data_IF_687737359535
#
_entry.id   IF_687737359535
#
_cell.length_a   1.000
_cell.length_b   1.000
_cell.length_c   1.000
_cell.angle_alpha   90.00
_cell.angle_beta   90.00
_cell.angle_gamma   90.00
#
_symmetry.space_group_name_H-M   'P 1'
#
loop_
_entity.id
_entity.type
_entity.pdbx_description
1 polymer ?
#
# COMPACT_ATOMS: atom_id res chain seq x y z
N UNK A 1 -15.70 28.28 15.77
CA UNK A 1 -14.39 27.70 15.63
C UNK A 1 -14.44 26.09 15.44
N UNK A 2 -14.34 25.83 14.16
CA UNK A 2 -14.61 24.50 13.97
C UNK A 2 -14.18 23.24 14.60
N UNK A 3 -14.77 22.39 14.53
CA UNK A 3 -14.68 21.25 15.96
C UNK A 3 -13.62 20.26 16.09
N UNK A 4 -12.83 19.55 16.36
CA UNK A 4 -11.73 19.26 16.19
C UNK A 4 -12.10 17.62 15.32
N UNK A 5 -13.48 16.98 15.36
CA UNK A 5 -14.11 16.05 14.58
C UNK A 5 -14.08 16.90 13.39
N UNK A 6 -14.54 17.89 13.07
CA UNK A 6 -15.26 18.80 11.70
C UNK A 6 -13.48 19.01 11.11
N UNK A 7 -13.19 19.13 11.65
CA UNK A 7 -11.71 19.50 11.30
C UNK A 7 -10.75 18.25 10.69
N UNK A 8 -11.27 17.41 11.30
CA UNK A 8 -10.27 15.92 10.45
C UNK A 8 -11.01 14.91 9.67
N UNK A 9 -12.51 15.80 9.55
CA UNK A 9 -13.59 15.35 7.89
C UNK A 9 -13.31 16.24 6.96
N UNK A 10 -12.89 17.59 7.35
CA UNK A 10 -12.37 18.57 6.09
C UNK A 10 -10.75 17.45 5.84
N UNK A 11 -9.80 17.74 6.52
CA UNK A 11 -8.65 17.24 6.02
C UNK A 11 -8.45 15.79 5.23
N UNK A 12 -9.54 14.78 5.89
CA UNK A 12 -10.17 13.70 4.95
C UNK A 12 -10.56 13.61 3.49
N UNK A 13 -11.21 14.44 3.43
CA UNK A 13 -11.95 15.57 1.96
C UNK A 13 -11.22 15.77 1.41
N UNK A 14 -10.25 16.66 1.59
CA UNK A 14 -8.97 17.54 1.32
C UNK A 14 -8.18 16.53 0.28
N UNK A 15 -7.89 15.33 1.12
CA UNK A 15 -6.77 14.19 0.63
C UNK A 15 -7.39 13.16 -0.04
N UNK A 16 -8.67 13.30 -0.18
CA UNK A 16 -9.58 11.80 -0.98
C UNK A 16 -9.21 11.54 -2.04
N UNK A 17 -8.73 10.24 -2.61
CA UNK A 17 -8.57 10.28 -4.51
C UNK A 17 -10.18 9.63 -4.41
N UNK A 18 -10.23 9.96 -5.73
CA UNK A 18 -11.48 9.44 -6.35
C UNK A 18 -11.05 8.13 -6.38
N UNK A 19 -12.45 7.31 -6.15
CA UNK A 19 -12.26 5.27 -6.57
C UNK A 19 -13.72 5.45 -7.47
N UNK A 20 -14.17 6.41 -7.88
CA UNK A 20 -15.62 6.02 -8.58
C UNK A 20 -15.25 6.67 -10.14
N UNK A 21 -16.38 6.66 -10.75
CA UNK A 21 -15.71 6.86 -12.58
C UNK A 21 -14.56 8.06 -12.88
N UNK A 22 -14.30 9.01 -12.08
CA UNK A 22 -13.08 9.65 -12.34
C UNK A 22 -11.73 9.47 -11.79
N UNK A 23 -11.55 8.16 -10.81
CA UNK A 23 -10.79 7.69 -10.39
C UNK A 23 -9.22 7.42 -11.51
N UNK A 24 -8.00 8.52 -11.28
CA UNK A 24 -6.65 8.13 -11.75
C UNK A 24 -6.69 7.07 -12.29
N UNK A 25 -6.65 5.56 -11.77
CA UNK A 25 -6.58 4.25 -12.35
C UNK A 25 -7.40 3.71 -13.28
N UNK A 26 -8.74 4.58 -13.35
CA UNK A 26 -9.70 4.53 -14.89
C UNK A 26 -9.00 5.01 -16.04
N UNK A 27 -8.30 6.41 -15.78
CA UNK A 27 -7.33 6.83 -16.72
C UNK A 27 -5.93 6.16 -17.78
N UNK A 28 -5.66 5.16 -16.26
CA UNK A 28 -4.00 4.93 -16.27
C UNK A 28 -4.18 3.72 -17.12
N UNK A 29 -4.73 2.56 -16.18
CA UNK A 29 -4.88 1.40 -16.50
C UNK A 29 -5.12 0.65 -18.13
N UNK A 30 -6.53 1.15 -18.80
CA UNK A 30 -7.06 1.36 -20.23
C UNK A 30 -5.61 1.51 -21.04
N UNK A 31 -4.44 2.60 -21.04
CA UNK A 31 -3.39 3.38 -21.47
C UNK A 31 -2.06 2.13 -21.71
N UNK A 32 -1.85 1.19 -20.47
CA UNK A 32 -0.75 0.03 -20.37
C UNK A 32 -1.64 -1.49 -20.29
N UNK A 33 -2.28 -1.45 -20.58
CA UNK A 33 -3.45 -2.78 -20.51
C UNK A 33 -2.90 -3.40 -21.94
N UNK A 34 -2.92 -3.12 -22.20
CA UNK A 34 -2.93 -3.74 -24.00
C UNK A 34 -1.36 -3.86 -23.68
N UNK A 35 -0.34 -3.84 -23.17
CA UNK A 35 0.88 -4.13 -23.10
C UNK A 35 1.24 -5.34 -22.20
N UNK A 36 0.23 -4.72 -21.23
CA UNK A 36 0.02 -6.15 -20.30
C UNK A 36 -0.22 -7.28 -21.03
N UNK A 37 -1.34 -7.22 -21.59
CA UNK A 37 -2.26 -8.49 -22.31
C UNK A 37 -1.24 -9.09 -23.14
N UNK A 38 -0.84 -8.03 -24.13
CA UNK A 38 0.30 -8.54 -25.20
C UNK A 38 1.43 -9.34 -24.02
N UNK A 39 1.74 -8.84 -23.16
CA UNK A 39 3.15 -9.79 -22.94
C UNK A 39 2.81 -11.08 -22.47
N UNK A 40 1.73 -11.03 -21.48
CA UNK A 40 1.22 -12.21 -20.56
C UNK A 40 0.43 -13.12 -21.14
N UNK A 41 -0.25 -12.77 -22.30
CA UNK A 41 -1.22 -13.08 -23.19
C UNK A 41 -2.45 -14.29 -22.41
N UNK A 42 -2.32 -15.39 -22.98
CA UNK A 42 -3.52 -16.85 -22.57
C UNK A 42 -2.59 -17.23 -21.13
N UNK A 43 -1.84 -16.42 -20.50
CA UNK A 43 -1.30 -16.85 -19.00
C UNK A 43 -1.79 -15.81 -17.94
N UNK A 44 -2.46 -14.40 -18.54
CA UNK A 44 -3.33 -13.69 -17.60
C UNK A 44 -4.68 -14.69 -16.94
N UNK A 45 -4.74 -14.71 -15.78
CA UNK A 45 -5.77 -14.96 -14.99
C UNK A 45 -6.80 -14.07 -14.91
N UNK A 46 -6.25 -12.55 -14.53
CA UNK A 46 -6.66 -11.04 -13.96
C UNK A 46 -5.78 -9.74 -14.05
N UNK A 47 -6.46 -8.74 -14.33
CA UNK A 47 -5.39 -7.60 -13.77
C UNK A 47 -6.59 -6.43 -13.07
N UNK A 48 -6.15 -6.50 -11.87
CA UNK A 48 -6.50 -5.48 -10.72
C UNK A 48 -6.41 -4.85 -10.27
N UNK A 49 -6.84 -3.22 -9.59
CA UNK A 49 -6.18 -2.26 -8.55
C UNK A 49 -5.28 -3.62 -7.67
N UNK A 50 -4.85 -2.87 -6.84
CA UNK A 50 -4.10 -3.36 -5.12
C UNK A 50 -3.57 -2.14 -4.24
N UNK A 51 -3.10 -2.25 -3.53
CA UNK A 51 -2.27 -1.40 -2.66
C UNK A 51 -3.40 -0.75 -1.98
N UNK A 52 -3.08 0.82 -1.24
CA UNK A 52 -4.12 1.40 -0.93
C UNK A 52 -5.13 1.97 -1.90
N UNK A 53 -5.13 2.31 -3.09
CA UNK A 53 -6.78 2.24 -4.09
C UNK A 53 -7.46 1.24 -3.67
N UNK A 54 -6.95 0.01 -3.85
CA UNK A 54 -7.92 -1.16 -3.59
C UNK A 54 -8.42 -1.63 -2.04
N UNK A 55 -7.69 -0.99 -1.07
CA UNK A 55 -7.98 -0.99 0.30
C UNK A 55 -8.77 0.13 0.69
N UNK A 56 -9.22 0.95 -0.16
CA UNK A 56 -9.76 2.66 0.29
C UNK A 56 -8.69 3.76 1.24
N UNK A 57 -7.63 3.19 1.36
CA UNK A 57 -6.99 3.61 2.43
C UNK A 57 -6.05 4.60 1.18
N UNK A 58 -6.13 4.95 0.10
CA UNK A 58 -5.51 5.99 -0.95
C UNK A 58 -6.10 7.49 -0.25
N UNK A 59 -4.60 8.29 -0.26
CA UNK A 59 -4.55 9.97 0.15
C UNK A 59 -3.90 10.27 -1.01
N UNK A 60 -4.38 12.05 -1.01
CA UNK A 60 -3.52 12.57 -2.52
C UNK A 60 -2.37 13.21 -1.65
N UNK A 61 -1.20 13.16 -3.12
CA UNK A 61 -0.05 13.81 -3.04
C UNK A 61 0.76 12.57 -2.52
N UNK A 62 0.69 11.29 -2.18
CA UNK A 62 1.32 10.44 -2.25
C UNK A 62 1.01 8.40 -2.22
N UNK A 63 0.03 8.29 -3.16
CA UNK A 63 -0.46 7.14 -3.53
C UNK A 63 -0.11 7.07 -4.81
N UNK A 64 0.91 6.02 -4.91
CA UNK A 64 1.08 5.06 -6.29
C UNK A 64 -0.31 4.04 -6.72
N UNK A 65 -0.51 4.36 -8.21
CA UNK A 65 -1.48 3.09 -8.91
C UNK A 65 -0.61 1.85 -8.62
N UNK A 66 -1.11 0.87 -8.19
CA UNK A 66 -0.62 -0.19 -8.27
C UNK A 66 -1.56 -1.51 -8.71
N UNK A 67 -0.79 -2.11 -9.83
CA UNK A 67 -1.62 -2.89 -10.59
C UNK A 67 -1.12 -4.29 -10.46
N UNK A 68 -1.91 -5.15 -10.56
CA UNK A 68 -1.60 -6.54 -10.35
C UNK A 68 -1.85 -7.44 -11.02
N UNK A 69 -1.39 -7.82 -12.01
CA UNK A 69 -1.09 -9.18 -13.09
C UNK A 69 -1.35 -9.97 -11.96
N UNK A 70 -2.12 -10.94 -11.94
CA UNK A 70 -1.97 -12.57 -11.80
C UNK A 70 -1.96 -13.66 -12.93
N UNK A 71 -1.07 -14.34 -13.21
CA UNK A 71 -0.74 -15.50 -13.75
C UNK A 71 -1.25 -16.56 -13.78
N UNK A 72 -1.49 -17.42 -14.78
CA UNK A 72 -1.70 -18.57 -14.23
C UNK A 72 -0.59 -19.45 -12.96
N UNK A 73 -1.22 -20.93 -12.34
CA UNK A 73 0.17 -21.81 -11.65
C UNK A 73 0.83 -22.58 -12.84
N UNK A 74 0.69 -22.94 -13.82
CA UNK A 74 1.12 -23.37 -15.25
C UNK A 74 1.77 -22.79 -16.25
N UNK A 75 2.11 -21.71 -15.86
CA UNK A 75 3.38 -21.00 -16.59
C UNK A 75 4.97 -21.60 -16.15
N UNK A 76 5.74 -21.63 -16.82
CA UNK A 76 7.22 -22.24 -16.25
C UNK A 76 7.87 -21.76 -15.89
N UNK A 77 7.80 -20.39 -16.56
CA UNK A 77 9.10 -19.32 -16.86
C UNK A 77 9.02 -19.38 -15.07
N UNK A 78 10.81 -18.81 -14.77
CA UNK A 78 11.02 -18.57 -13.44
C UNK A 78 10.36 -17.13 -13.00
N UNK A 79 10.09 -17.23 -11.60
CA UNK A 79 9.67 -16.02 -11.04
C UNK A 79 10.29 -14.11 -11.73
N UNK A 80 11.93 -14.24 -11.66
CA UNK A 80 12.66 -13.35 -12.45
C UNK A 80 12.59 -13.17 -13.66
N UNK A 81 12.52 -14.51 -14.67
CA UNK A 81 11.99 -14.01 -15.75
C UNK A 81 10.63 -13.53 -16.40
N UNK A 82 9.55 -13.77 -15.49
CA UNK A 82 8.05 -13.07 -15.72
C UNK A 82 8.37 -11.91 -14.91
N UNK A 83 9.45 -10.85 -14.28
CA UNK A 83 9.51 -9.80 -13.50
C UNK A 83 10.20 -9.16 -14.73
N UNK A 84 10.95 -9.74 -15.46
CA UNK A 84 12.61 -9.14 -16.43
C UNK A 84 11.41 -9.38 -17.97
N UNK A 85 10.87 -9.81 -18.06
CA UNK A 85 9.87 -10.27 -19.34
C UNK A 85 9.01 -9.05 -18.97
N UNK A 86 8.05 -8.37 -18.29
CA UNK A 86 7.32 -7.48 -17.91
C UNK A 86 8.02 -6.05 -18.13
N UNK A 87 8.92 -5.99 -17.20
CA UNK A 87 9.85 -5.01 -17.22
C UNK A 87 10.26 -4.49 -19.49
N UNK A 88 10.76 -5.76 -19.85
CA UNK A 88 11.27 -5.53 -21.06
C UNK A 88 10.16 -5.18 -21.77
N UNK A 89 8.73 -5.90 -21.74
CA UNK A 89 7.39 -5.32 -22.29
C UNK A 89 7.03 -3.66 -22.42
N UNK A 90 7.29 -3.46 -21.24
CA UNK A 90 7.03 -1.77 -21.14
C UNK A 90 7.98 -1.16 -22.05
N UNK A 91 9.14 -1.76 -21.81
CA UNK A 91 10.36 -0.81 -22.29
C UNK A 91 10.13 -0.87 -24.22
N UNK A 92 9.90 -1.78 -24.48
CA UNK A 92 9.81 -1.76 -26.14
C UNK A 92 8.39 -0.91 -26.64
N UNK A 93 7.24 -1.22 -25.59
CA UNK A 93 6.20 -0.32 -25.86
C UNK A 93 6.64 0.96 -26.09
N UNK A 94 7.66 1.72 -25.66
CA UNK A 94 8.24 3.22 -25.24
C UNK A 94 7.52 3.77 -24.09
N UNK A 95 7.86 2.87 -23.17
CA UNK A 95 8.00 3.18 -21.88
C UNK A 95 9.05 3.73 -20.93
N UNK A 96 9.34 4.37 -20.00
CA UNK A 96 10.54 4.63 -19.25
C UNK A 96 10.57 3.73 -18.17
N UNK A 97 10.26 2.34 -18.20
CA UNK A 97 10.22 1.58 -17.06
C UNK A 97 11.30 1.88 -15.79
N UNK A 98 10.45 1.50 -14.98
CA UNK A 98 12.19 1.18 -13.50
C UNK A 98 11.66 0.16 -12.69
N UNK A 99 12.58 -0.32 -12.59
CA UNK A 99 12.76 -1.74 -11.57
C UNK A 99 12.51 -1.48 -10.47
N UNK A 100 11.70 -2.09 -9.60
CA UNK A 100 11.35 -1.83 -7.78
C UNK A 100 11.38 -3.61 -7.49
N UNK A 101 11.31 -3.49 -6.33
CA UNK A 101 11.53 -4.31 -5.21
C UNK A 101 11.04 -5.72 -6.03
N UNK A 102 9.61 -5.70 -6.14
CA UNK A 102 8.71 -6.42 -6.55
C UNK A 102 7.86 -6.25 -8.12
N UNK A 103 7.91 -4.94 -8.56
CA UNK A 103 6.64 -4.25 -9.52
C UNK A 103 8.36 -3.81 -10.60
N UNK A 104 7.36 -3.38 -11.39
CA UNK A 104 8.02 -2.92 -13.00
C UNK A 104 6.94 -1.07 -12.39
N UNK A 105 7.57 0.30 -12.70
CA UNK A 105 7.47 1.28 -12.02
C UNK A 105 7.30 2.19 -12.89
N UNK A 106 6.34 2.71 -13.64
CA UNK A 106 5.86 3.62 -14.62
C UNK A 106 5.46 4.99 -14.26
N UNK A 107 5.60 5.86 -14.79
CA UNK A 107 4.62 7.66 -15.33
C UNK A 107 4.22 7.27 -16.08
N UNK A 108 2.60 7.53 -16.22
CA UNK A 108 1.81 7.31 -16.94
C UNK A 108 1.03 8.70 -16.67
N UNK A 109 0.86 9.36 -17.67
CA UNK A 109 -0.64 10.65 -17.40
C UNK A 109 0.01 11.39 -16.37
N UNK A 110 1.27 11.81 -15.45
CA UNK A 110 1.46 11.83 -14.30
C UNK A 110 1.44 11.38 -13.11
N UNK A 111 0.81 10.28 -13.63
CA UNK A 111 0.72 9.18 -12.38
C UNK A 111 1.73 8.05 -11.87
N UNK A 112 2.49 7.81 -11.07
CA UNK A 112 3.37 6.99 -11.00
C UNK A 112 2.37 5.60 -10.39
N UNK A 113 2.87 4.54 -11.33
CA UNK A 113 2.03 3.67 -11.51
C UNK A 113 3.09 2.58 -11.43
N UNK A 114 2.80 1.17 -9.97
CA UNK A 114 3.60 -0.20 -10.07
C UNK A 114 2.87 -1.42 -10.53
N UNK A 115 3.55 -1.57 -11.56
CA UNK A 115 2.30 -3.02 -12.13
C UNK A 115 3.29 -4.45 -11.57
N UNK A 116 2.69 -5.36 -10.78
CA UNK A 116 3.30 -6.01 -10.03
C UNK A 116 2.62 -7.17 -10.55
N UNK A 117 3.88 -7.94 -11.63
CA UNK A 117 3.45 -9.61 -11.79
C UNK A 117 3.62 -10.74 -10.83
N UNK A 118 2.55 -11.84 -10.30
CA UNK A 118 2.72 -12.41 -9.48
C UNK A 118 2.20 -14.07 -10.22
N UNK A 119 2.40 -15.25 -10.24
CA UNK A 119 2.11 -16.47 -10.36
C UNK A 119 1.39 -16.99 -9.51
N UNK A 120 0.23 -17.72 -9.57
CA UNK A 120 -0.89 -18.36 -8.77
C UNK A 120 0.15 -19.54 -8.42
N UNK A 121 0.16 -19.62 -7.06
CA UNK A 121 0.29 -20.92 -6.21
C UNK A 121 -0.52 -22.56 -6.84
N UNK A 122 -1.86 -22.27 -7.03
CA UNK A 122 -2.46 -23.09 -7.37
C UNK A 122 -3.65 -22.70 -8.33
N UNK A 123 -3.85 -23.51 -8.95
CA UNK A 123 -5.05 -23.17 -10.24
C UNK A 123 -6.77 -22.64 -9.67
N UNK A 124 -7.06 -22.33 -8.02
CA UNK A 124 -8.19 -21.57 -7.78
C UNK A 124 -7.88 -21.12 -6.41
N UNK A 125 -6.75 -20.80 -5.73
CA UNK A 125 -6.20 -20.29 -4.52
C UNK A 125 -5.95 -18.71 -5.21
N UNK A 126 -6.04 -17.66 -4.18
CA UNK A 126 -5.20 -16.37 -4.28
C UNK A 126 -3.88 -15.99 -3.69
N UNK A 127 -3.08 -17.30 -3.15
CA UNK A 127 -1.71 -17.27 -3.09
C UNK A 127 -1.03 -17.34 -4.34
N UNK A 128 -0.61 -16.43 -4.11
CA UNK A 128 0.82 -15.80 -5.51
C UNK A 128 2.22 -16.33 -4.94
N UNK A 129 3.00 -16.37 -6.09
CA UNK A 129 4.75 -16.11 -5.69
C UNK A 129 5.10 -15.06 -6.76
N UNK A 130 5.60 -14.05 -6.52
CA UNK A 130 6.42 -13.40 -6.72
C UNK A 130 7.53 -12.94 -6.87
N UNK A 131 8.24 -11.91 -7.41
CA UNK A 131 9.98 -12.17 -7.46
C UNK A 131 10.54 -11.04 -6.99
N UNK A 132 11.13 -10.97 -5.87
CA UNK A 132 11.89 -9.74 -4.89
C UNK A 132 13.16 -9.74 -5.53
N UNK A 133 13.31 -8.49 -5.43
CA UNK A 133 14.88 -8.21 -6.17
C UNK A 133 16.00 -8.06 -4.66
N UNK A 134 15.15 -7.61 -3.94
CA UNK A 134 15.84 -7.23 -2.25
C UNK A 134 15.98 -8.75 -1.88
N UNK A 135 15.61 -9.69 -1.93
CA UNK A 135 16.18 -11.31 -1.61
C UNK A 135 16.64 -11.90 -2.36
N UNK A 136 16.76 -11.68 -3.91
CA UNK A 136 17.21 -12.48 -4.75
C UNK A 136 16.53 -14.24 -5.07
N UNK A 137 15.46 -14.51 -4.14
CA UNK A 137 14.11 -14.70 -4.31
C UNK A 137 12.59 -14.57 -4.41
N UNK A 138 12.13 -15.75 -4.40
CA UNK A 138 10.77 -15.54 -3.99
C UNK A 138 9.81 -14.91 -2.90
N UNK A 139 8.62 -14.11 -3.43
CA UNK A 139 7.68 -13.57 -1.86
C UNK A 139 6.37 -14.17 -2.33
N UNK A 140 5.66 -14.58 -0.91
CA UNK A 140 4.31 -14.81 -0.63
C UNK A 140 3.48 -13.54 -1.00
N UNK A 141 2.30 -13.82 -1.50
CA UNK A 141 1.56 -12.62 -1.14
C UNK A 141 0.14 -13.02 -1.89
N UNK A 142 -1.22 -12.24 -1.33
CA UNK A 142 -2.75 -12.57 -1.61
C UNK A 142 -3.33 -11.29 -0.82
N UNK A 143 -3.32 -10.92 -1.90
CA UNK A 143 -3.63 -9.57 -2.30
C UNK A 143 -5.34 -9.28 -1.79
N UNK A 144 -6.10 -10.13 -1.75
CA UNK A 144 -7.47 -10.31 -1.79
C UNK A 144 -7.26 -10.62 -0.26
N UNK A 145 -6.53 -10.89 0.57
CA UNK A 145 -6.52 -11.15 2.08
C UNK A 145 -5.90 -9.58 2.67
N UNK A 146 -4.64 -9.26 1.94
CA UNK A 146 -4.50 -8.05 2.24
C UNK A 146 -5.35 -6.71 2.38
N UNK A 147 -6.68 -6.13 1.20
CA UNK A 147 -7.67 -5.94 1.12
C UNK A 147 -8.89 -6.30 2.00
N UNK A 148 -8.96 -7.17 2.31
CA UNK A 148 -9.37 -7.64 3.37
C UNK A 148 -9.68 -7.32 5.04
N UNK A 149 -8.29 -7.67 5.10
CA UNK A 149 -7.62 -7.06 6.84
C UNK A 149 -8.20 -5.82 6.83
N UNK A 150 -7.58 -4.68 5.66
CA UNK A 150 -7.27 -3.30 5.35
C UNK A 150 -9.09 -2.85 5.20
N UNK A 151 -9.81 -3.26 4.08
CA UNK A 151 -11.30 -2.65 4.15
C UNK A 151 -12.35 -2.82 4.83
N UNK A 152 -12.18 -4.34 5.60
CA UNK A 152 -13.19 -4.24 6.29
C UNK A 152 -12.46 -4.35 7.79
N UNK A 153 -11.81 -4.06 8.28
CA UNK A 153 -11.18 -3.14 9.55
C UNK A 153 -12.34 -2.05 10.19
N UNK A 154 -12.64 -1.45 9.51
CA UNK A 154 -13.25 -0.07 10.12
C UNK A 154 -12.94 1.08 10.72
N UNK A 155 -11.13 0.54 9.92
CA UNK A 155 -10.39 2.12 10.53
C UNK A 155 -9.29 3.03 9.31
N UNK A 156 -10.64 2.99 8.06
CA UNK A 156 -9.98 3.22 6.84
C UNK A 156 -9.43 4.98 7.70
N UNK A 157 -10.29 5.29 8.01
CA UNK A 157 -10.42 7.05 8.11
C UNK A 157 -9.01 7.26 9.33
N UNK A 158 -9.28 6.43 10.33
CA UNK A 158 -8.01 6.45 11.29
C UNK A 158 -6.41 6.12 9.98
N UNK A 159 -6.36 4.95 9.70
CA UNK A 159 -5.32 5.04 8.85
C UNK A 159 -4.86 5.56 7.69
N UNK A 160 -6.44 6.94 6.81
CA UNK A 160 -5.99 7.78 6.25
C UNK A 160 -5.00 8.80 6.49
N UNK A 161 -5.90 9.38 8.06
CA UNK A 161 -5.53 10.37 8.87
C UNK A 161 -3.46 9.60 8.73
N UNK A 162 -3.06 9.20 9.70
CA UNK A 162 -2.00 8.59 9.79
C UNK A 162 -1.39 8.45 8.60
N UNK A 163 -1.29 8.36 7.57
CA UNK A 163 -0.84 8.45 5.98
C UNK A 163 -0.57 9.99 6.10
N UNK A 164 -1.86 10.76 5.79
CA UNK A 164 -1.93 12.06 6.31
C UNK A 164 -0.99 12.50 6.84
N UNK A 165 -0.34 12.40 8.01
CA UNK A 165 0.51 12.94 9.20
C UNK A 165 1.87 12.65 8.60
N UNK A 166 1.95 11.39 8.28
CA UNK A 166 3.06 10.39 7.60
C UNK A 166 3.99 11.79 6.60
N UNK A 167 2.53 12.00 5.55
CA UNK A 167 3.09 12.44 4.22
C UNK A 167 3.45 14.26 4.59
N UNK A 168 2.61 14.32 5.32
CA UNK A 168 3.00 16.04 5.54
C UNK A 168 4.31 16.30 6.25
N UNK A 169 4.34 14.80 7.12
CA UNK A 169 5.82 15.25 7.84
C UNK A 169 7.21 14.36 6.88
N UNK A 170 7.01 14.08 5.89
CA UNK A 170 8.05 13.59 5.07
C UNK A 170 8.25 12.29 5.36
N UNK A 171 7.75 11.28 6.62
CA UNK A 171 7.63 10.84 7.28
C UNK A 171 8.29 9.12 6.54
N UNK A 172 9.79 8.33 6.66
CA UNK A 172 9.64 7.50 5.76
C UNK A 172 8.92 6.02 6.58
N UNK A 173 7.27 5.72 6.26
CA UNK A 173 7.20 4.73 6.77
C UNK A 173 5.99 4.04 5.90
N UNK A 174 6.69 2.56 5.57
CA UNK A 174 5.62 1.98 4.78
C UNK A 174 4.15 1.32 4.65
N UNK A 175 3.58 1.74 3.55
CA UNK A 175 1.59 2.32 3.60
C UNK A 175 1.38 0.83 4.20
N UNK A 176 1.91 -0.28 3.90
CA UNK A 176 1.19 -1.76 4.65
C UNK A 176 2.17 -2.00 6.16
N UNK A 177 3.09 -1.38 6.48
CA UNK A 177 3.53 -1.54 8.07
C UNK A 177 2.38 -0.23 8.84
N UNK A 178 2.72 0.63 7.90
CA UNK A 178 1.62 1.96 8.87
C UNK A 178 0.18 1.20 9.26
N UNK A 179 -0.71 0.62 7.79
CA UNK A 179 -1.83 -0.01 8.31
C UNK A 179 -1.80 -1.27 9.16
N UNK A 180 -1.21 -2.14 9.25
CA UNK A 180 -1.28 -3.23 10.06
C UNK A 180 -0.74 -3.04 11.75
N UNK A 181 -0.07 -1.67 11.86
CA UNK A 181 0.41 -1.29 13.22
C UNK A 181 -0.89 0.00 13.71
N UNK A 182 -1.87 0.97 12.92
CA UNK A 182 -3.22 0.84 12.44
C UNK A 182 -3.79 0.15 13.55
N UNK A 183 -4.03 -1.25 12.96
CA UNK A 183 -4.63 -2.14 13.41
C UNK A 183 -4.83 -2.99 14.78
N UNK A 184 -3.44 -3.18 14.77
CA UNK A 184 -3.36 -3.18 16.05
C UNK A 184 -3.16 -2.41 17.37
N UNK A 185 -2.93 -1.17 16.94
CA UNK A 185 -3.15 -0.02 18.00
C UNK A 185 -4.59 -0.13 18.58
N UNK A 186 -5.21 0.06 17.49
CA UNK A 186 -7.10 0.02 17.72
C UNK A 186 -7.62 -1.49 18.10
N UNK A 187 -6.97 -1.82 17.99
CA UNK A 187 -7.57 -3.72 18.99
C UNK A 187 -8.81 -3.28 19.71
N UNK A 188 -9.89 -3.91 19.92
CA UNK A 188 -10.45 -3.49 20.64
C UNK A 188 -11.41 -2.48 21.00
N UNK A 189 -10.87 -1.14 20.72
CA UNK A 189 -10.91 0.42 20.15
C UNK A 189 -12.22 0.43 19.87
N UNK A 190 -13.07 1.68 20.53
CA UNK A 190 -14.65 2.10 19.79
C UNK A 190 -14.51 2.28 18.38
N UNK A 191 -15.32 1.59 16.97
CA UNK A 191 -15.37 2.39 15.75
C UNK A 191 -15.94 3.49 15.32
N UNK A 192 -15.71 5.01 15.06
CA UNK A 192 -16.26 5.95 14.52
C UNK A 192 -15.56 7.12 15.61
N UNK A 193 -14.97 6.36 17.48
CA UNK A 193 -13.97 7.84 17.68
C UNK A 193 -12.67 8.25 17.39
N UNK A 194 -12.93 8.57 15.97
CA UNK A 194 -11.57 9.00 15.21
C UNK A 194 -10.48 9.70 16.20
N UNK A 195 -10.38 10.71 16.42
CA UNK A 195 -10.20 11.77 17.73
C UNK A 195 -9.47 10.80 18.12
N UNK A 196 -10.32 9.97 19.41
CA UNK A 196 -9.44 9.12 20.64
C UNK A 196 -8.96 8.26 20.03
N UNK A 197 -9.41 7.68 19.03
CA UNK A 197 -8.17 6.54 18.06
C UNK A 197 -7.01 7.18 17.77
N UNK A 198 -6.93 7.99 17.16
CA UNK A 198 -5.60 8.98 16.28
C UNK A 198 -4.78 9.11 17.49
N UNK A 199 -5.45 9.52 18.52
CA UNK A 199 -4.17 10.14 20.04
C UNK A 199 -3.95 8.46 20.46
N UNK A 200 -4.95 7.52 20.73
CA UNK A 200 -4.64 5.86 20.76
C UNK A 200 -3.45 4.87 19.64
N UNK A 201 -3.42 5.63 18.49
CA UNK A 201 -2.47 5.20 17.23
C UNK A 201 -1.10 6.06 17.84
N UNK A 202 -1.08 7.43 18.16
CA UNK A 202 0.21 8.08 18.60
C UNK A 202 1.23 7.70 19.60
N UNK A 203 0.03 7.18 21.00
CA UNK A 203 0.73 6.61 22.01
C UNK A 203 1.09 5.31 21.62
N UNK A 204 0.58 4.52 20.77
CA UNK A 204 0.89 3.09 20.50
C UNK A 204 2.16 3.31 19.98
N UNK A 205 2.68 4.32 19.08
CA UNK A 205 3.33 4.36 18.23
C UNK A 205 4.82 4.73 19.29
N UNK A 206 4.02 5.93 19.58
CA UNK A 206 5.25 5.85 20.75
C UNK A 206 6.02 5.19 21.60
N UNK A 207 5.18 4.19 22.19
CA UNK A 207 5.23 3.06 23.20
C UNK A 207 5.58 2.09 22.56
N UNK A 208 5.16 1.23 21.44
CA UNK A 208 5.21 -0.02 21.27
C UNK A 208 5.85 -0.19 19.67
N UNK A 209 6.29 0.81 19.58
CA UNK A 209 6.89 0.52 17.25
C UNK A 209 8.15 0.45 17.07
N UNK A 210 8.82 0.48 18.48
CA UNK A 210 10.46 0.16 18.41
C UNK A 210 10.27 -1.54 18.86
N UNK A 211 9.42 -2.09 19.43
CA UNK A 211 9.65 -3.78 19.41
C UNK A 211 8.33 -4.00 18.77
N UNK A 212 7.44 -3.42 18.10
CA UNK A 212 6.12 -4.68 17.93
C UNK A 212 6.66 -5.36 17.29
N UNK A 213 6.19 -6.15 17.25
CA UNK A 213 6.11 -7.69 15.67
C UNK A 213 4.86 -7.82 15.21
N UNK A 214 4.97 -7.28 13.96
CA UNK A 214 3.96 -7.51 13.06
C UNK A 214 4.28 -8.62 11.76
N UNK A 215 3.54 -9.34 11.59
CA UNK A 215 3.37 -10.47 10.25
C UNK A 215 2.61 -9.82 9.35
N UNK A 216 3.07 -10.21 7.88
CA UNK A 216 2.10 -10.45 7.01
C UNK A 216 1.10 -11.33 7.16
N UNK A 217 -0.34 -11.00 6.88
CA UNK A 217 -1.40 -11.98 7.20
C UNK A 217 -1.49 -13.04 6.07
N UNK A 218 -0.97 -12.57 4.95
CA UNK A 218 -0.87 -13.29 3.53
C UNK A 218 0.79 -14.30 3.68
N UNK A 219 1.48 -14.20 4.56
CA UNK A 219 2.69 -14.86 4.70
C UNK A 219 3.74 -14.41 5.69
N UNK A 220 3.35 -15.92 6.39
CA UNK A 220 3.73 -15.64 8.00
C UNK A 220 5.58 -15.04 8.27
N UNK A 221 5.85 -15.73 7.34
CA UNK A 221 7.40 -16.12 6.78
C UNK A 221 7.72 -14.78 7.21
N UNK A 222 7.09 -13.43 6.87
CA UNK A 222 6.98 -12.46 6.07
C UNK A 222 6.99 -11.45 7.33
N UNK A 223 8.03 -10.88 7.57
CA UNK A 223 7.86 -9.91 9.35
C UNK A 223 7.73 -8.35 8.96
N UNK A 224 6.78 -7.80 8.62
CA UNK A 224 6.49 -6.76 7.88
C UNK A 224 7.23 -5.51 8.70
N UNK A 225 6.93 -5.70 10.23
CA UNK A 225 7.90 -4.85 11.29
C UNK A 225 9.47 -4.09 11.42
N UNK A 226 9.84 -5.69 10.23
CA UNK A 226 11.61 -5.52 10.15
C UNK A 226 12.14 -4.65 8.94
N UNK A 227 11.03 -4.01 7.97
CA UNK A 227 11.43 -3.36 7.00
C UNK A 227 11.53 -1.96 7.32
N UNK A 228 11.43 -1.59 8.51
CA UNK A 228 12.07 -0.35 9.12
C UNK A 228 13.05 -0.28 10.35
N UNK A 229 14.25 0.43 9.70
CA UNK A 229 15.61 0.24 10.63
C UNK A 229 15.36 0.83 12.16
N UNK A 230 15.72 0.90 13.12
CA UNK A 230 15.96 0.73 14.34
C UNK A 230 15.70 2.48 14.41
N UNK A 231 16.77 3.00 13.71
CA UNK A 231 16.84 4.46 13.67
C UNK A 231 15.42 5.17 12.78
N UNK A 232 15.17 4.40 11.61
CA UNK A 232 13.65 5.00 11.13
C UNK A 232 12.99 4.88 12.33
N UNK A 233 12.47 3.80 12.97
CA UNK A 233 11.28 3.72 14.07
C UNK A 233 11.67 4.81 14.84
N UNK A 234 13.15 5.25 15.46
CA UNK A 234 12.84 6.36 16.40
C UNK A 234 12.63 7.71 15.50
N UNK A 235 12.79 7.66 14.65
CA UNK A 235 12.51 8.79 13.91
C UNK A 235 10.70 9.09 14.01
N UNK A 236 10.49 8.18 13.39
CA UNK A 236 8.62 7.87 13.22
C UNK A 236 7.87 7.81 15.22
N UNK A 237 8.68 7.57 16.03
CA UNK A 237 8.70 7.69 17.30
C UNK A 237 8.77 8.96 18.08
N UNK A 238 9.46 9.77 17.40
CA UNK A 238 9.74 11.57 18.00
C UNK A 238 8.59 12.50 17.08
N UNK A 239 8.36 12.11 15.96
CA UNK A 239 7.76 12.56 15.42
C UNK A 239 6.52 12.32 16.02
N UNK A 240 6.25 11.47 16.37
CA UNK A 240 4.46 11.18 16.86
C UNK A 240 4.27 11.83 18.19
N UNK A 241 5.71 11.76 19.03
CA UNK A 241 5.64 12.48 20.46
C UNK A 241 5.54 13.84 20.16
N UNK A 242 6.11 14.80 19.02
CA UNK A 242 5.67 15.77 18.63
C UNK A 242 4.11 16.33 18.15
N UNK A 243 3.89 15.06 17.64
CA UNK A 243 2.26 15.56 17.42
C UNK A 243 1.76 15.16 18.59
N UNK A 244 1.18 15.04 19.59
CA UNK A 244 0.60 14.54 20.40
C UNK A 244 1.03 15.81 21.63
N UNK A 245 1.83 16.64 21.34
CA UNK A 245 1.98 17.91 21.94
C UNK A 245 0.94 18.99 21.22
N UNK A 246 0.97 18.33 19.66
CA UNK A 246 1.30 19.70 18.86
C UNK A 246 -0.50 20.10 18.44
N UNK A 247 -0.95 21.59 17.75
CA UNK A 247 -2.31 21.75 18.05
C UNK A 247 -2.80 20.47 16.65
N UNK A 248 -4.12 20.30 16.45
CA UNK A 248 -4.10 19.47 15.35
C UNK A 248 -4.27 19.76 13.89
N UNK A 249 -4.56 21.43 13.91
CA UNK A 249 -4.35 22.22 12.53
C UNK A 249 -2.96 21.89 12.03
N UNK A 250 -2.00 21.82 13.18
CA UNK A 250 -0.48 21.51 12.71
C UNK A 250 -0.46 20.43 12.10
N UNK A 251 -1.02 19.14 12.63
CA UNK A 251 -0.43 18.18 12.54
C UNK A 251 -1.53 17.57 11.43
N UNK A 252 -2.32 17.92 10.94
CA UNK A 252 -3.03 17.79 9.96
C UNK A 252 -3.56 18.51 9.51
N UNK A 253 -3.51 19.11 7.76
CA UNK A 253 -3.15 19.76 7.02
C UNK A 253 -3.76 19.28 5.34
#
# INVERSE_FOLDING_TARGET
>A
MVGIDEHLREVLARHRVDTGLFSPVRGVQPLIEPVIQTWGGPFIVDIRTSGSFAKGTAVHGGTDIDLFVSLTSTLTDTLQRISDTLFNAFLQAGYAPRRQNVSTGLTVNGWKVDVTPARRQDQYGNYHSLWSTKTGSWLQTNISEHIRVVSNSGRLDEIRLIKIWRNHFGIDWQSFYLELFVLDALRGARVGNVQENIVTVFRAITTSLANKRLVDPANTNNVVSNVLTADAKGAVIKSAQVALESPWNVVFQ
#
